data_IF_818468592482
#
_entry.id   IF_818468592482
#
_cell.length_a   1.000
_cell.length_b   1.000
_cell.length_c   1.000
_cell.angle_alpha   90.00
_cell.angle_beta   90.00
_cell.angle_gamma   90.00
#
_symmetry.space_group_name_H-M   'P 1'
#
loop_
_entity.id
_entity.type
_entity.pdbx_description
1 polymer ?
#
# COMPACT_ATOMS: atom_id res chain seq x y z
N UNK A 1 56.81 4.94 -59.79
CA UNK A 1 56.39 4.22 -59.68
C UNK A 1 55.14 3.82 -58.43
N UNK A 2 53.86 4.25 -58.81
CA UNK A 2 52.78 3.23 -58.90
C UNK A 2 52.61 2.93 -57.24
N UNK A 3 50.67 3.46 -56.49
CA UNK A 3 49.41 3.34 -57.33
C UNK A 3 49.10 3.32 -55.43
N UNK A 4 48.09 4.23 -55.43
CA UNK A 4 46.33 4.03 -55.42
C UNK A 4 46.49 2.56 -54.55
N UNK A 5 45.37 2.94 -53.68
CA UNK A 5 44.01 3.02 -53.72
C UNK A 5 43.34 3.01 -52.01
N UNK A 6 41.94 3.81 -52.19
CA UNK A 6 41.30 4.16 -51.18
C UNK A 6 40.12 2.38 -50.60
N UNK A 7 40.05 2.35 -49.05
CA UNK A 7 38.63 1.52 -48.48
C UNK A 7 38.06 1.79 -47.33
N UNK A 8 37.25 2.72 -47.32
CA UNK A 8 36.45 3.11 -45.75
C UNK A 8 35.59 1.52 -46.04
N UNK A 9 35.73 1.02 -45.04
CA UNK A 9 34.63 0.13 -44.46
C UNK A 9 33.93 0.42 -43.66
N UNK A 10 32.32 0.93 -42.78
CA UNK A 10 31.64 0.82 -42.25
C UNK A 10 30.62 -0.44 -41.91
N UNK A 11 31.05 -1.35 -40.95
CA UNK A 11 29.93 -2.17 -40.12
C UNK A 11 30.02 -1.98 -38.49
N UNK A 12 29.52 -1.51 -37.53
CA UNK A 12 28.09 -1.66 -37.64
C UNK A 12 27.47 -1.37 -36.03
N UNK A 13 26.72 0.16 -36.65
CA UNK A 13 25.43 0.08 -35.25
C UNK A 13 24.38 -0.42 -35.48
N UNK A 14 24.53 -1.58 -36.22
CA UNK A 14 22.58 -1.79 -36.35
C UNK A 14 22.38 -3.00 -35.01
N UNK A 15 23.40 -3.29 -34.59
CA UNK A 15 22.99 -4.11 -33.55
C UNK A 15 23.14 -3.87 -31.91
N UNK A 16 23.22 -3.02 -31.73
CA UNK A 16 23.31 -1.98 -30.37
C UNK A 16 21.68 -1.34 -30.43
N UNK A 17 21.35 -0.67 -31.57
CA UNK A 17 20.21 -0.11 -31.54
C UNK A 17 19.05 -1.18 -31.32
N UNK A 18 19.22 -2.60 -32.07
CA UNK A 18 18.04 -3.61 -32.16
C UNK A 18 17.71 -3.85 -30.68
N UNK A 19 19.35 -4.08 -29.91
CA UNK A 19 18.85 -4.65 -28.34
C UNK A 19 18.41 -3.43 -27.53
N UNK A 20 18.76 -2.50 -27.46
CA UNK A 20 17.95 -1.34 -26.80
C UNK A 20 16.56 -1.32 -27.35
N UNK A 21 16.09 -0.87 -28.64
CA UNK A 21 14.49 -1.31 -29.00
C UNK A 21 14.02 -2.22 -27.81
N UNK A 22 14.57 -3.36 -28.12
CA UNK A 22 14.13 -4.71 -27.28
C UNK A 22 13.98 -4.88 -26.29
N UNK A 23 15.23 -3.85 -25.19
CA UNK A 23 14.68 -3.97 -23.83
C UNK A 23 13.60 -2.92 -23.36
N UNK A 24 13.70 -1.82 -24.69
CA UNK A 24 12.74 -0.77 -24.05
C UNK A 24 11.35 -1.28 -24.26
N UNK A 25 10.96 -2.32 -25.60
CA UNK A 25 9.67 -2.41 -25.42
C UNK A 25 9.55 -3.69 -24.52
N UNK A 26 10.50 -4.79 -23.67
CA UNK A 26 10.08 -5.51 -22.86
C UNK A 26 10.00 -5.11 -21.44
N UNK A 27 10.19 -3.76 -20.97
CA UNK A 27 9.90 -2.73 -19.83
C UNK A 27 8.55 -2.19 -20.26
N UNK A 28 8.53 -1.46 -21.15
CA UNK A 28 6.66 -0.85 -21.61
C UNK A 28 5.85 -1.85 -21.51
N UNK A 29 6.27 -3.25 -22.40
CA UNK A 29 5.00 -4.78 -22.12
C UNK A 29 5.21 -4.87 -20.52
N UNK A 30 5.83 -4.69 -20.02
CA UNK A 30 6.10 -4.79 -18.46
C UNK A 30 5.37 -4.06 -17.58
N UNK A 31 5.34 -3.30 -17.82
CA UNK A 31 4.24 -1.86 -17.16
C UNK A 31 3.23 -1.58 -17.47
N UNK A 32 2.92 -1.99 -18.68
CA UNK A 32 1.43 -2.49 -19.46
C UNK A 32 0.64 -3.52 -18.81
N UNK A 33 1.13 -4.94 -18.24
CA UNK A 33 0.90 -6.03 -18.19
C UNK A 33 0.63 -5.61 -16.70
N UNK A 34 0.58 -4.93 -15.73
CA UNK A 34 0.72 -4.64 -14.49
C UNK A 34 -0.38 -4.36 -13.92
N UNK A 35 -1.35 -4.34 -14.39
CA UNK A 35 -3.07 -3.26 -13.73
C UNK A 35 -4.03 -3.84 -15.17
N UNK A 36 -4.32 -4.95 -15.03
CA UNK A 36 -5.40 -6.09 -15.12
C UNK A 36 -5.62 -6.55 -13.76
N UNK A 37 -6.39 -6.30 -13.05
CA UNK A 37 -7.28 -7.46 -11.99
C UNK A 37 -8.52 -7.43 -11.76
N UNK A 38 -9.14 -8.10 -12.49
CA UNK A 38 -10.00 -8.92 -12.36
C UNK A 38 -10.06 -10.07 -11.78
N UNK A 39 -10.55 -10.09 -10.50
CA UNK A 39 -10.78 -11.48 -9.64
C UNK A 39 -11.59 -12.63 -10.61
N UNK A 40 -10.69 -13.85 -10.95
CA UNK A 40 -10.94 -14.72 -11.72
C UNK A 40 -10.02 -15.61 -12.34
N UNK A 41 -8.96 -15.73 -11.47
CA UNK A 41 -8.06 -17.18 -12.05
C UNK A 41 -9.18 -18.30 -12.05
N UNK A 42 -10.36 -18.38 -13.08
CA UNK A 42 -10.41 -19.54 -13.48
C UNK A 42 -9.08 -21.23 -13.98
N UNK A 43 -9.22 -21.76 -13.28
CA UNK A 43 -8.59 -23.10 -13.89
C UNK A 43 -9.91 -23.36 -14.70
N UNK A 44 -9.41 -23.45 -15.89
CA UNK A 44 -10.86 -24.07 -16.95
C UNK A 44 -9.46 -25.36 -17.48
N UNK A 45 -9.81 -26.52 -16.57
CA UNK A 45 -9.40 -28.28 -17.20
C UNK A 45 -10.33 -28.41 -18.23
N UNK A 46 -10.49 -28.49 -19.51
CA UNK A 46 -11.27 -29.65 -20.29
C UNK A 46 -10.62 -30.61 -20.60
N UNK A 47 -11.94 -31.29 -19.69
CA UNK A 47 -11.26 -33.17 -19.23
C UNK A 47 -12.71 -33.82 -18.74
N UNK A 48 -13.49 -33.92 -19.85
CA UNK A 48 -14.35 -35.25 -20.30
C UNK A 48 -15.28 -35.71 -18.36
N UNK A 49 -16.42 -36.13 -19.10
CA UNK A 49 -17.20 -36.13 -18.35
C UNK A 49 -17.20 -37.45 -17.20
N UNK A 50 -17.83 -37.36 -15.87
CA UNK A 50 -18.23 -38.41 -14.91
C UNK A 50 -19.55 -37.25 -14.66
N UNK A 51 -21.10 -37.89 -14.34
CA UNK A 51 -22.06 -37.14 -13.35
C UNK A 51 -22.05 -38.47 -11.69
N UNK A 52 -21.21 -37.51 -10.67
CA UNK A 52 -21.57 -37.74 -9.59
C UNK A 52 -20.42 -36.87 -8.25
N UNK A 53 -20.88 -35.56 -7.47
CA UNK A 53 -20.34 -35.69 -6.93
C UNK A 53 -20.96 -33.99 -6.06
N UNK A 54 -21.70 -33.84 -5.09
CA UNK A 54 -22.20 -32.57 -4.60
C UNK A 54 -20.85 -32.10 -4.09
N UNK A 55 -20.73 -30.82 -4.92
CA UNK A 55 -19.27 -30.22 -4.54
C UNK A 55 -20.14 -29.29 -4.31
N UNK A 56 -20.70 -28.94 -3.12
CA UNK A 56 -20.72 -27.24 -2.28
C UNK A 56 -19.38 -26.90 -2.95
N UNK A 57 -20.01 -25.52 -3.78
CA UNK A 57 -18.95 -24.81 -3.48
C UNK A 57 -19.47 -23.91 -2.87
N UNK A 58 -18.47 -24.11 -1.61
CA UNK A 58 -18.43 -22.84 -0.31
C UNK A 58 -17.98 -21.59 -0.79
N UNK A 59 -18.62 -20.70 -1.71
CA UNK A 59 -18.62 -19.61 -1.39
C UNK A 59 -17.99 -19.16 -0.63
N UNK A 60 -16.57 -19.22 -0.09
CA UNK A 60 -16.07 -17.88 0.48
C UNK A 60 -17.04 -16.42 0.57
N UNK A 61 -17.02 -16.45 1.57
CA UNK A 61 -18.40 -15.18 1.90
C UNK A 61 -17.12 -14.11 1.93
N UNK A 62 -17.19 -13.16 0.57
CA UNK A 62 -16.16 -12.15 0.65
C UNK A 62 -16.66 -10.94 2.01
N UNK A 63 -15.40 -11.43 2.70
CA UNK A 63 -15.49 -10.13 3.96
C UNK A 63 -16.18 -8.77 3.46
N UNK A 64 -16.94 -8.52 4.00
CA UNK A 64 -18.03 -7.08 4.15
C UNK A 64 -17.38 -5.82 4.27
N UNK A 65 -17.69 -4.90 3.61
CA UNK A 65 -16.99 -3.90 3.02
C UNK A 65 -17.70 -2.79 3.39
N UNK A 66 -18.71 -2.96 4.44
CA UNK A 66 -19.79 -1.60 4.77
C UNK A 66 -19.67 -1.99 6.43
N UNK A 67 -19.59 -0.80 7.17
CA UNK A 67 -19.31 -1.36 8.23
C UNK A 67 -20.95 -1.34 9.35
N UNK A 68 -21.10 -2.52 10.40
CA UNK A 68 -21.87 -3.13 10.86
C UNK A 68 -22.28 -1.71 12.27
N UNK A 69 -21.36 -1.32 12.57
CA UNK A 69 -21.40 -0.42 13.64
C UNK A 69 -21.34 1.34 13.50
N UNK A 70 -21.96 1.93 13.97
CA UNK A 70 -21.48 3.13 14.01
C UNK A 70 -20.35 3.96 13.90
N UNK A 71 -19.66 4.70 13.35
CA UNK A 71 -19.08 5.56 13.63
C UNK A 71 -19.15 6.58 14.96
N UNK A 72 -17.59 6.67 15.78
CA UNK A 72 -17.97 7.90 17.12
C UNK A 72 -17.86 9.21 16.08
N UNK A 73 -18.18 9.93 16.32
CA UNK A 73 -18.31 11.36 15.92
C UNK A 73 -17.04 12.02 16.18
N UNK A 74 -16.17 13.03 15.35
CA UNK A 74 -15.61 14.14 16.31
C UNK A 74 -16.06 14.83 16.71
N UNK A 75 -15.24 15.88 17.98
CA UNK A 75 -15.31 16.71 18.07
C UNK A 75 -15.85 17.86 17.30
N UNK A 76 -16.21 18.81 17.82
CA UNK A 76 -17.13 19.84 17.04
C UNK A 76 -15.80 20.73 16.46
N UNK A 77 -14.90 20.81 17.68
CA UNK A 77 -13.29 21.49 17.38
C UNK A 77 -12.48 20.59 16.69
N UNK A 78 -12.46 19.41 16.02
CA UNK A 78 -12.03 19.39 15.50
C UNK A 78 -11.04 19.51 14.44
N UNK A 79 -9.29 19.12 14.22
CA UNK A 79 -8.34 19.96 13.16
C UNK A 79 -8.85 19.40 11.63
N UNK A 80 -8.19 19.95 11.04
CA UNK A 80 -8.43 19.47 9.46
C UNK A 80 -7.70 18.25 9.53
N UNK A 81 -6.86 17.85 10.51
CA UNK A 81 -6.35 16.61 10.13
C UNK A 81 -7.33 15.55 10.63
N UNK A 82 -7.69 15.75 11.62
CA UNK A 82 -8.88 14.67 11.88
C UNK A 82 -9.82 14.75 11.55
N UNK A 83 -10.53 15.67 11.20
CA UNK A 83 -11.81 15.91 9.75
C UNK A 83 -11.59 14.90 8.77
N UNK A 84 -9.78 14.86 8.04
CA UNK A 84 -9.99 14.21 6.84
C UNK A 84 -9.63 12.75 7.18
N UNK A 85 -9.48 12.41 8.58
CA UNK A 85 -9.53 10.86 9.24
C UNK A 85 -11.22 10.59 8.89
N UNK A 86 -11.14 9.20 7.78
CA UNK A 86 -12.52 8.53 7.55
C UNK A 86 -13.71 8.38 8.40
N UNK A 87 -14.67 8.39 8.83
CA UNK A 87 -15.77 7.81 9.60
C UNK A 87 -15.30 6.04 9.04
N UNK A 88 -15.45 5.70 8.03
CA UNK A 88 -15.07 4.40 7.87
C UNK A 88 -14.00 3.86 6.75
N UNK A 89 -13.50 2.97 7.18
CA UNK A 89 -12.45 2.16 5.79
C UNK A 89 -12.86 0.37 5.68
N UNK A 90 -13.48 0.34 4.63
CA UNK A 90 -14.47 -0.77 4.50
C UNK A 90 -15.13 -0.75 5.69
N UNK A 91 -15.22 -2.48 5.96
CA UNK A 91 -16.16 -2.84 7.31
C UNK A 91 -16.22 -1.98 8.59
N UNK A 92 -14.81 -1.03 8.66
CA UNK A 92 -13.88 -0.49 9.46
C UNK A 92 -14.47 0.81 10.60
N UNK A 93 -15.45 0.92 11.22
CA UNK A 93 -15.88 2.34 11.31
C UNK A 93 -14.98 2.73 12.93
N UNK A 94 -14.64 4.16 12.52
CA UNK A 94 -13.79 5.29 13.42
C UNK A 94 -14.83 4.52 14.74
N UNK A 95 -13.88 4.28 15.74
CA UNK A 95 -14.76 3.84 16.96
C UNK A 95 -14.28 4.95 18.15
N UNK A 96 -12.85 5.41 18.01
CA UNK A 96 -12.01 6.32 18.81
C UNK A 96 -10.99 7.20 18.10
N UNK A 97 -11.03 8.14 18.58
CA UNK A 97 -9.77 8.94 18.07
C UNK A 97 -9.34 10.39 19.23
N UNK A 98 -8.24 10.04 19.25
CA UNK A 98 -7.50 10.94 20.79
C UNK A 98 -5.97 11.73 20.26
N UNK A 99 -6.08 12.38 21.26
CA UNK A 99 -4.43 13.49 20.76
C UNK A 99 -3.71 12.24 21.52
N UNK A 100 -2.45 12.33 20.37
CA UNK A 100 -1.31 11.47 20.94
C UNK A 100 0.19 12.04 21.17
N UNK A 101 1.03 11.60 21.65
CA UNK A 101 2.59 11.90 21.83
C UNK A 101 3.82 10.81 21.18
N UNK A 102 2.91 9.57 20.73
CA UNK A 102 4.15 8.59 20.27
C UNK A 102 5.50 9.29 19.31
N UNK A 103 5.07 10.38 18.79
CA UNK A 103 6.32 10.68 17.90
C UNK A 103 6.65 12.39 18.49
N UNK A 104 6.06 12.71 19.76
CA UNK A 104 6.21 14.24 20.23
C UNK A 104 7.47 14.89 20.25
N UNK A 105 8.76 13.46 20.02
CA UNK A 105 10.31 13.91 19.75
C UNK A 105 10.50 14.13 18.19
N UNK A 106 9.52 13.99 17.50
CA UNK A 106 9.84 14.46 15.99
C UNK A 106 9.13 16.15 15.74
N UNK A 107 8.21 16.19 17.12
CA UNK A 107 8.04 17.75 16.58
C UNK A 107 6.71 17.88 15.74
N UNK A 108 5.80 16.59 15.32
CA UNK A 108 4.48 16.92 14.51
C UNK A 108 3.30 17.94 15.18
N UNK A 109 2.64 18.96 13.94
CA UNK A 109 2.23 19.92 14.11
C UNK A 109 0.81 19.58 15.49
N UNK A 110 0.38 18.63 14.98
CA UNK A 110 -0.79 17.44 15.37
C UNK A 110 -0.75 15.88 15.01
N UNK A 111 -0.94 15.58 16.37
CA UNK A 111 -0.77 13.78 16.45
C UNK A 111 -2.22 12.84 16.83
N UNK A 112 -2.63 12.12 16.19
CA UNK A 112 -3.78 11.29 16.77
C UNK A 112 -3.66 9.87 16.46
N UNK A 113 -3.97 8.92 17.61
CA UNK A 113 -4.26 7.76 17.76
C UNK A 113 -5.79 7.63 17.79
N UNK A 114 -5.86 6.67 16.69
CA UNK A 114 -7.75 6.36 16.09
C UNK A 114 -7.53 4.74 16.15
N UNK A 115 -8.45 4.56 16.51
CA UNK A 115 -9.20 3.26 16.89
C UNK A 115 -10.50 2.82 15.47
N UNK A 116 -10.20 1.82 15.03
CA UNK A 116 -11.18 1.42 13.94
C UNK A 116 -11.23 -0.06 13.80
N UNK A 117 -12.81 -0.46 14.27
CA UNK A 117 -13.81 -1.39 14.68
C UNK A 117 -14.46 -2.01 13.62
N UNK A 118 -15.02 -3.14 13.44
CA UNK A 118 -15.73 -4.36 13.10
C UNK A 118 -16.49 -4.68 14.18
N UNK A 119 -16.46 -4.12 15.01
CA UNK A 119 -17.04 -4.28 16.40
C UNK A 119 -16.75 -5.89 17.42
N UNK A 120 -15.85 -6.51 16.71
CA UNK A 120 -14.69 -7.50 17.27
C UNK A 120 -13.56 -6.34 17.03
N UNK A 121 -13.44 -6.55 18.79
CA UNK A 121 -11.66 -5.90 19.26
C UNK A 121 -10.52 -6.82 18.91
N UNK A 122 -10.70 -8.37 18.36
CA UNK A 122 -9.39 -8.93 18.46
C UNK A 122 -9.47 -8.38 16.56
N UNK A 123 -10.14 -7.84 15.98
CA UNK A 123 -9.55 -7.61 14.53
C UNK A 123 -9.63 -5.50 14.72
N UNK A 124 -9.63 -5.17 15.45
CA UNK A 124 -9.38 -3.80 15.75
C UNK A 124 -7.91 -3.16 14.89
N UNK A 125 -8.03 -2.22 13.98
CA UNK A 125 -6.80 -1.53 13.83
C UNK A 125 -6.56 -0.57 14.37
N UNK A 126 -5.54 -0.21 15.11
CA UNK A 126 -5.09 1.14 15.42
C UNK A 126 -4.37 1.84 14.45
N UNK A 127 -4.74 3.32 14.72
CA UNK A 127 -4.20 4.11 13.61
C UNK A 127 -3.37 5.04 14.27
N UNK A 128 -2.12 5.89 14.73
CA UNK A 128 -1.32 7.24 14.92
C UNK A 128 -1.13 7.42 13.37
N UNK A 129 -1.65 8.69 13.17
CA UNK A 129 -1.58 9.34 12.09
C UNK A 129 -1.18 11.36 12.85
N UNK A 130 -0.01 11.77 12.17
CA UNK A 130 0.07 12.95 12.62
C UNK A 130 0.93 13.90 11.21
N UNK A 131 1.03 15.12 11.54
CA UNK A 131 1.64 15.73 9.99
C UNK A 131 2.30 17.27 10.77
N UNK A 132 3.51 17.36 9.75
CA UNK A 132 4.46 17.99 9.94
C UNK A 132 4.06 19.37 8.95
N UNK A 133 4.71 20.34 9.34
CA UNK A 133 4.95 21.89 8.58
C UNK A 133 5.60 21.45 7.08
N UNK A 134 6.18 20.34 7.13
CA UNK A 134 7.20 19.89 5.58
C UNK A 134 6.99 18.54 5.52
N UNK A 135 7.16 18.54 3.91
CA UNK A 135 7.25 17.31 3.45
C UNK A 135 8.12 16.23 3.96
N UNK A 136 9.51 17.33 4.32
CA UNK A 136 10.98 16.38 4.35
C UNK A 136 10.73 16.25 6.25
N UNK A 137 10.36 17.37 6.98
CA UNK A 137 9.87 16.83 8.12
C UNK A 137 9.25 15.32 8.38
N UNK A 138 8.20 14.86 7.79
CA UNK A 138 7.05 13.82 7.37
C UNK A 138 7.88 12.96 7.12
N UNK A 139 9.08 13.36 6.13
CA UNK A 139 9.82 11.92 5.38
C UNK A 139 10.94 11.60 6.56
N UNK A 140 11.08 12.40 7.01
CA UNK A 140 12.20 11.94 7.91
C UNK A 140 11.66 10.95 9.15
N UNK A 141 10.45 11.22 9.46
CA UNK A 141 9.55 10.20 10.56
C UNK A 141 9.57 8.57 10.14
N UNK A 142 9.07 8.96 9.03
CA UNK A 142 8.82 8.02 8.01
C UNK A 142 9.98 6.97 8.29
N UNK A 143 11.42 7.56 7.61
CA UNK A 143 12.33 6.53 7.67
C UNK A 143 12.81 6.13 8.40
N UNK A 144 12.72 7.10 9.58
CA UNK A 144 12.80 6.80 10.99
C UNK A 144 12.02 5.26 11.21
N UNK A 145 10.87 5.36 11.60
CA UNK A 145 9.67 4.38 11.97
C UNK A 145 10.37 3.37 10.75
N UNK A 146 10.37 3.33 9.60
CA UNK A 146 10.51 1.73 8.87
C UNK A 146 11.63 1.27 9.10
N UNK A 147 13.26 2.03 9.44
CA UNK A 147 14.02 1.60 10.39
C UNK A 147 13.95 1.30 11.37
N UNK A 148 13.18 1.44 12.29
CA UNK A 148 13.37 0.84 13.59
C UNK A 148 12.49 -0.54 13.51
N UNK A 149 11.42 -0.51 12.05
CA UNK A 149 10.71 -1.96 12.58
C UNK A 149 12.04 -2.88 11.94
N UNK A 150 11.71 -4.10 12.81
CA UNK A 150 12.75 -4.86 12.88
C UNK A 150 12.09 -6.58 12.32
N UNK A 151 11.14 -6.66 11.77
CA UNK A 151 10.18 -7.49 11.21
C UNK A 151 9.99 -7.98 10.25
N UNK A 152 9.95 -9.20 9.69
CA UNK A 152 9.87 -9.47 7.96
C UNK A 152 9.09 -8.26 7.33
N UNK A 153 9.61 -7.98 6.11
CA UNK A 153 9.02 -7.51 4.81
C UNK A 153 7.79 -7.91 4.34
N UNK A 154 6.75 -7.89 4.24
CA UNK A 154 5.52 -7.88 3.93
C UNK A 154 5.05 -7.13 2.24
N UNK A 155 5.21 -6.02 2.59
CA UNK A 155 5.38 -5.24 0.97
C UNK A 155 5.68 -3.72 0.97
N UNK A 156 6.44 -3.22 -0.05
CA UNK A 156 6.22 -1.80 0.07
C UNK A 156 6.14 -1.02 -1.60
N UNK A 157 6.25 0.11 -1.70
CA UNK A 157 6.07 0.91 -2.67
C UNK A 157 5.85 2.06 -2.25
N UNK A 158 5.72 2.56 -3.77
CA UNK A 158 4.72 4.24 -3.76
C UNK A 158 3.56 4.51 -3.36
N UNK A 159 3.04 5.87 -2.50
CA UNK A 159 2.03 6.58 -2.59
C UNK A 159 1.79 7.25 -3.50
N UNK A 160 0.56 6.91 -4.41
CA UNK A 160 0.52 8.33 -5.41
C UNK A 160 -1.03 9.02 -5.51
N UNK A 161 -1.13 10.34 -5.64
CA UNK A 161 -2.27 10.82 -5.85
C UNK A 161 -2.59 11.15 -7.23
N UNK A 162 -3.53 11.57 -7.79
CA UNK A 162 -3.89 11.83 -9.19
C UNK A 162 -2.32 11.42 -10.09
N UNK A 163 -1.96 10.39 -9.90
CA UNK A 163 -0.83 9.93 -10.32
C UNK A 163 0.40 10.50 -10.28
N UNK A 164 0.76 11.36 -9.37
CA UNK A 164 1.83 11.83 -8.80
C UNK A 164 2.63 10.96 -7.85
N UNK A 165 3.74 10.73 -7.58
CA UNK A 165 4.65 10.13 -6.17
C UNK A 165 4.12 11.43 -4.88
N UNK A 166 3.27 11.09 -4.52
CA UNK A 166 3.50 11.89 -2.89
C UNK A 166 4.15 10.93 -1.85
N UNK A 167 4.24 10.17 -1.38
CA UNK A 167 5.49 9.06 -0.44
C UNK A 167 5.97 7.96 -0.79
N UNK A 168 5.33 7.34 0.15
CA UNK A 168 5.94 5.51 0.31
C UNK A 168 5.14 4.84 1.45
N UNK A 169 5.25 3.85 1.43
CA UNK A 169 4.81 2.62 2.16
C UNK A 169 5.37 1.68 2.54
N UNK A 170 5.60 1.06 3.45
CA UNK A 170 5.92 0.08 4.04
C UNK A 170 5.09 -0.94 4.79
N UNK A 171 5.08 -2.43 4.73
CA UNK A 171 4.18 -3.49 5.33
C UNK A 171 5.14 -4.50 5.84
N UNK A 172 5.41 -4.46 7.45
CA UNK A 172 6.10 -5.43 7.60
C UNK A 172 5.42 -6.29 9.25
N UNK A 173 5.65 -7.56 9.08
CA UNK A 173 5.07 -8.44 10.67
C UNK A 173 5.63 -7.64 11.58
N UNK A 174 4.36 -7.58 12.67
CA UNK A 174 5.23 -6.83 13.67
C UNK A 174 6.31 -7.95 14.60
N UNK A 175 7.25 -7.33 15.14
CA UNK A 175 8.37 -7.87 15.32
C UNK A 175 8.29 -8.84 17.24
N UNK A 176 7.14 -8.10 17.84
CA UNK A 176 6.62 -8.95 19.09
C UNK A 176 5.29 -9.78 19.23
N UNK A 177 4.40 -9.47 18.11
CA UNK A 177 3.41 -10.56 17.77
C UNK A 177 3.51 -10.82 15.97
N UNK A 178 3.96 -11.83 15.89
CA UNK A 178 4.12 -12.59 14.64
C UNK A 178 2.87 -12.73 13.83
N UNK A 179 1.61 -12.55 14.78
CA UNK A 179 0.40 -12.43 14.29
C UNK A 179 -0.34 -11.43 13.84
N UNK A 180 0.16 -10.00 14.00
CA UNK A 180 -0.09 -8.96 14.01
C UNK A 180 1.57 -8.30 12.26
N UNK A 181 0.34 -6.91 12.13
CA UNK A 181 1.52 -6.26 11.00
C UNK A 181 1.10 -4.48 11.45
N UNK A 182 2.35 -4.29 10.75
CA UNK A 182 2.62 -2.67 10.72
C UNK A 182 2.30 -2.25 9.47
N UNK A 183 1.64 -1.60 9.31
CA UNK A 183 1.75 -0.48 7.89
C UNK A 183 2.18 1.03 8.23
N UNK A 184 3.25 0.99 7.42
CA UNK A 184 3.64 2.90 7.72
C UNK A 184 3.79 3.46 6.19
N UNK A 185 3.20 4.30 6.11
CA UNK A 185 2.97 5.37 4.96
C UNK A 185 3.00 6.61 5.40
N UNK A 186 3.34 7.33 3.97
CA UNK A 186 3.33 8.75 4.01
C UNK A 186 2.64 8.78 2.92
N UNK A 187 1.99 10.39 3.03
CA UNK A 187 1.54 11.27 1.70
C UNK A 187 1.84 12.71 2.03
N UNK A 188 2.62 13.11 1.42
CA UNK A 188 3.13 14.14 1.73
C UNK A 188 3.53 14.75 2.81
N UNK A 189 2.76 15.70 3.97
CA UNK A 189 3.18 16.37 4.98
C UNK A 189 2.79 15.30 5.95
N UNK A 190 1.78 14.20 6.04
CA UNK A 190 1.16 13.10 6.89
C UNK A 190 2.13 12.04 6.91
N UNK A 191 2.36 11.40 7.93
CA UNK A 191 2.84 10.11 8.23
C UNK A 191 1.48 8.96 9.02
N UNK A 192 1.32 7.69 9.16
CA UNK A 192 0.77 7.03 9.64
C UNK A 192 1.34 5.74 9.66
N UNK A 193 0.92 5.12 10.77
CA UNK A 193 1.02 3.82 11.36
C UNK A 193 0.00 2.97 11.24
N UNK A 194 -0.31 1.92 10.75
CA UNK A 194 -1.38 1.43 11.65
C UNK A 194 -0.86 -0.38 11.84
N UNK A 195 -1.51 -0.49 12.71
CA UNK A 195 -1.27 -1.98 13.62
C UNK A 195 -2.32 -2.66 13.84
N UNK A 196 -2.52 -4.06 13.67
CA UNK A 196 -3.69 -5.04 13.53
C UNK A 196 -3.09 -5.88 13.43
N UNK A 197 -4.17 -7.10 13.21
CA UNK A 197 -4.16 -8.37 12.65
C UNK A 197 -3.33 -8.42 11.27
N UNK A 198 -2.83 -9.35 10.67
CA UNK A 198 -2.55 -9.15 9.52
C UNK A 198 -3.18 -8.85 8.21
N UNK A 199 -4.50 -9.90 8.22
CA UNK A 199 -5.65 -9.80 7.48
C UNK A 199 -6.23 -8.43 7.69
N UNK A 200 -6.27 -7.96 9.19
CA UNK A 200 -7.01 -6.01 9.25
C UNK A 200 -5.84 -5.41 8.56
N UNK A 201 -5.18 -5.32 8.99
CA UNK A 201 -3.88 -4.23 8.19
C UNK A 201 -3.97 -3.92 7.21
N UNK A 202 -3.73 -5.51 6.60
CA UNK A 202 -3.99 -5.97 4.62
C UNK A 202 -4.90 -4.72 4.00
N UNK A 203 -6.22 -5.34 4.42
CA UNK A 203 -7.44 -5.04 3.73
C UNK A 203 -7.39 -2.86 4.51
N UNK A 204 -7.15 -2.89 5.45
CA UNK A 204 -7.02 -1.79 6.24
C UNK A 204 -6.38 -0.77 4.93
N UNK A 205 -4.70 -0.57 5.15
CA UNK A 205 -3.92 0.81 4.11
C UNK A 205 -4.37 0.43 2.87
N UNK A 206 -4.91 -0.46 2.25
CA UNK A 206 -4.88 -0.36 0.82
C UNK A 206 -5.64 0.16 0.41
N UNK A 207 -6.96 0.42 1.54
CA UNK A 207 -8.43 0.48 1.49
C UNK A 207 -8.66 2.16 1.62
N UNK A 208 -7.25 2.79 2.63
CA UNK A 208 -7.55 3.94 3.49
C UNK A 208 -7.20 5.34 2.47
N UNK A 209 -8.64 6.05 2.57
CA UNK A 209 -8.40 7.22 1.81
C UNK A 209 -6.95 8.28 2.09
N UNK A 210 -6.42 8.50 0.66
CA UNK A 210 -5.02 9.13 0.24
C UNK A 210 -5.34 11.04 -0.32
#
# INVERSE_FOLDING_TARGET
MTNTENSSTTQSHGKLIAVVVAAAVVIILAVLSAFVWPGWAIRKDAGTAAPNGSSQQQSAEAEPTTPTIEATALPDDATELLKAMPDSVLNYARTKAEASTTWSAASPLEEYTLTYSTGDKAKDVTLVAAQWSTADSAKTQYDALVSAQTGDDQASGNVKVSGNVTGAYVVKADAADAKKSVAIWQNDTVVFQATGTKEAVERFYQKFPM
#
